data_IF_588402379257
#
_entry.id   IF_588402379257
#
_cell.length_a   1.000
_cell.length_b   1.000
_cell.length_c   1.000
_cell.angle_alpha   90.00
_cell.angle_beta   90.00
_cell.angle_gamma   90.00
#
_symmetry.space_group_name_H-M   'P 1'
#
loop_
_entity.id
_entity.type
_entity.pdbx_description
1 polymer ?
#
# COMPACT_ATOMS: atom_id res chain seq x y z
N UNK A 1 37.20 -45.76 -4.74
CA UNK A 1 35.65 -44.64 -4.42
C UNK A 1 36.17 -43.00 -4.80
N UNK A 2 35.38 -42.58 -5.67
CA UNK A 2 35.02 -41.10 -6.42
C UNK A 2 34.45 -40.59 -6.26
N UNK A 3 34.52 -39.49 -5.33
CA UNK A 3 33.03 -38.31 -4.46
C UNK A 3 32.86 -37.37 -5.55
N UNK A 4 31.84 -37.80 -5.78
CA UNK A 4 31.04 -36.66 -6.59
C UNK A 4 30.29 -35.45 -5.86
N UNK A 5 30.85 -34.87 -5.73
CA UNK A 5 30.37 -33.08 -5.02
C UNK A 5 28.96 -32.43 -5.78
N UNK A 6 28.11 -32.49 -5.65
CA UNK A 6 27.18 -31.96 -6.49
C UNK A 6 27.70 -30.22 -5.80
N UNK A 7 27.49 -29.74 -6.78
CA UNK A 7 27.68 -27.86 -6.43
C UNK A 7 26.14 -27.52 -6.29
N UNK A 8 25.76 -27.48 -5.13
CA UNK A 8 24.13 -26.83 -5.33
C UNK A 8 24.42 -25.02 -5.47
N UNK A 9 23.78 -25.06 -6.70
CA UNK A 9 23.70 -23.45 -7.13
C UNK A 9 22.54 -22.77 -6.35
N UNK A 10 22.92 -21.89 -5.25
CA UNK A 10 21.77 -21.07 -4.55
C UNK A 10 21.21 -19.82 -5.79
N UNK A 11 19.94 -20.24 -6.28
CA UNK A 11 19.01 -19.53 -6.90
C UNK A 11 19.28 -18.00 -5.91
N UNK A 12 19.76 -16.98 -6.69
CA UNK A 12 19.74 -15.32 -5.91
C UNK A 12 18.29 -15.12 -5.56
N UNK A 13 17.83 -14.93 -4.38
CA UNK A 13 16.87 -14.50 -3.78
C UNK A 13 16.39 -13.47 -4.22
N UNK A 14 15.98 -12.80 -5.70
CA UNK A 14 15.53 -11.64 -5.48
C UNK A 14 14.85 -10.33 -4.51
N UNK A 15 15.93 -9.64 -4.21
CA UNK A 15 15.66 -8.65 -3.21
C UNK A 15 14.21 -8.35 -3.23
N UNK A 16 13.80 -8.56 -2.52
CA UNK A 16 11.68 -7.48 -2.71
C UNK A 16 12.52 -6.31 -2.50
N UNK A 17 11.57 -5.64 -3.31
CA UNK A 17 11.97 -4.36 -3.18
C UNK A 17 11.69 -3.64 -1.71
N UNK A 18 12.82 -2.68 -1.21
CA UNK A 18 12.26 -2.03 0.13
C UNK A 18 10.88 -1.16 -0.30
N UNK A 19 9.91 -1.83 1.13
CA UNK A 19 8.99 -0.57 1.27
C UNK A 19 9.34 0.16 1.33
N UNK A 20 8.58 1.34 0.99
CA UNK A 20 8.40 2.85 1.32
C UNK A 20 7.05 3.53 1.23
N UNK A 21 6.40 3.10 2.45
CA UNK A 21 5.05 4.05 2.73
C UNK A 21 4.60 5.03 2.90
N UNK A 22 4.42 5.97 1.82
CA UNK A 22 4.28 7.27 2.12
C UNK A 22 2.61 7.82 2.41
N UNK A 23 2.41 8.26 3.30
CA UNK A 23 1.32 9.17 3.62
C UNK A 23 0.52 9.71 2.83
N UNK A 24 -0.76 9.56 1.99
CA UNK A 24 -1.54 10.12 1.19
C UNK A 24 -2.56 10.68 1.86
N UNK A 25 -3.37 9.99 2.44
CA UNK A 25 -4.90 10.89 3.03
C UNK A 25 -4.77 10.28 4.13
N UNK A 26 -5.29 10.91 5.15
CA UNK A 26 -6.26 10.45 6.40
C UNK A 26 -7.30 11.11 6.84
N UNK A 27 -8.28 9.92 6.78
CA UNK A 27 -9.63 10.21 6.66
C UNK A 27 -10.46 9.29 7.81
N UNK A 28 -11.13 8.30 7.61
CA UNK A 28 -11.63 6.62 7.76
C UNK A 28 -10.76 5.75 8.05
N UNK A 29 -9.86 5.77 7.13
CA UNK A 29 -7.60 5.21 7.17
C UNK A 29 -7.32 6.32 6.73
N UNK A 30 -5.91 5.94 7.73
CA UNK A 30 -5.02 6.72 7.05
C UNK A 30 -3.85 5.75 5.91
N UNK A 31 -4.34 6.17 4.54
CA UNK A 31 -3.53 5.78 3.52
C UNK A 31 -2.24 6.03 2.65
N UNK A 32 -1.15 5.17 2.79
CA UNK A 32 -0.02 4.84 2.85
C UNK A 32 0.15 4.03 1.07
N UNK A 33 0.45 5.10 0.25
CA UNK A 33 1.07 4.47 -0.31
C UNK A 33 2.64 3.93 -0.81
N UNK A 34 2.61 2.58 -1.32
CA UNK A 34 3.86 1.79 -1.42
C UNK A 34 4.71 2.45 -2.29
N UNK A 35 5.57 3.23 -2.50
CA UNK A 35 6.59 3.73 -3.44
C UNK A 35 7.47 3.17 -4.04
N UNK A 36 7.60 2.20 -2.72
CA UNK A 36 9.09 1.18 -3.06
C UNK A 36 8.55 -0.03 -4.44
N UNK A 37 7.29 -0.22 -4.18
CA UNK A 37 6.82 -1.59 -5.05
C UNK A 37 6.12 -0.64 -6.15
N UNK A 38 6.17 0.88 -6.60
CA UNK A 38 5.25 0.75 -8.34
C UNK A 38 5.87 0.21 -9.27
N UNK A 39 5.09 -0.34 -9.85
CA UNK A 39 5.57 -0.61 -11.16
C UNK A 39 4.73 -0.01 -12.61
N UNK A 40 5.93 0.42 -13.15
CA UNK A 40 5.49 1.34 -14.15
C UNK A 40 5.15 0.71 -15.70
N UNK A 41 4.22 1.12 -16.07
CA UNK A 41 4.43 0.50 -18.21
C UNK A 41 3.58 1.80 -18.78
N UNK A 42 4.57 3.20 -18.83
CA UNK A 42 4.03 3.99 -19.50
C UNK A 42 4.26 5.27 -18.84
N UNK A 43 2.65 5.95 -19.02
CA UNK A 43 2.54 6.57 -17.78
C UNK A 43 1.25 5.38 -16.65
N UNK A 44 1.14 4.38 -16.61
CA UNK A 44 0.14 3.49 -16.14
C UNK A 44 1.31 3.13 -14.87
N UNK A 45 0.99 3.38 -13.71
CA UNK A 45 1.39 2.69 -12.05
C UNK A 45 0.28 1.70 -11.71
N UNK A 46 1.08 0.68 -11.88
CA UNK A 46 0.49 -0.80 -10.78
C UNK A 46 1.31 -0.49 -9.38
N UNK A 47 0.71 -0.64 -8.20
CA UNK A 47 1.06 -0.32 -7.20
C UNK A 47 0.12 -1.19 -5.81
N UNK A 48 0.55 -1.03 -4.81
CA UNK A 48 -0.52 -1.26 -3.31
C UNK A 48 -0.58 -0.08 -2.98
N UNK A 49 -1.85 0.38 -2.30
CA UNK A 49 -1.80 1.27 -0.76
C UNK A 49 -2.26 0.44 0.24
N UNK A 50 -2.04 1.13 1.59
CA UNK A 50 -1.66 0.37 2.59
C UNK A 50 -2.99 1.46 3.17
N UNK A 51 -4.16 0.76 3.45
CA UNK A 51 -5.61 1.56 4.16
C UNK A 51 -4.91 1.25 5.75
N UNK A 52 -4.63 2.02 6.70
CA UNK A 52 -4.13 1.73 8.37
C UNK A 52 -6.03 1.78 8.80
N UNK A 53 -6.36 0.65 9.25
CA UNK A 53 -7.72 1.47 10.21
C UNK A 53 -7.73 1.87 11.76
N UNK A 54 -8.22 2.40 12.63
CA UNK A 54 -8.95 2.87 13.79
C UNK A 54 -8.27 1.59 14.84
N UNK A 55 -7.92 2.13 16.08
CA UNK A 55 -7.55 1.03 17.27
C UNK A 55 -8.52 0.22 17.07
N UNK A 56 -8.36 -0.88 18.01
CA UNK A 56 -9.56 -2.10 17.94
C UNK A 56 -10.46 -2.37 16.67
N UNK A 57 -9.99 -1.75 15.33
CA UNK A 57 -10.65 -2.30 14.58
C UNK A 57 -11.04 -3.49 14.32
N UNK A 58 -12.32 -4.33 14.15
CA UNK A 58 -12.43 -6.08 14.25
C UNK A 58 -13.45 -6.16 13.06
N UNK A 59 -13.39 -6.89 12.46
CA UNK A 59 -14.25 -7.83 11.28
C UNK A 59 -14.22 -9.28 11.76
N UNK A 60 -15.90 -9.41 11.48
CA UNK A 60 -16.21 -10.65 12.40
C UNK A 60 -15.24 -11.14 13.77
N UNK A 61 -14.46 -12.02 14.23
CA UNK A 61 -13.97 -12.18 14.73
C UNK A 61 -12.39 -11.70 15.09
N UNK A 62 -11.98 -11.26 14.32
CA UNK A 62 -10.61 -11.14 13.83
C UNK A 62 -10.49 -9.52 13.95
N UNK A 63 -9.28 -9.27 14.98
CA UNK A 63 -8.40 -8.01 15.04
C UNK A 63 -7.92 -7.80 13.57
N UNK A 64 -7.88 -6.38 13.18
CA UNK A 64 -6.89 -6.19 12.11
C UNK A 64 -6.29 -4.64 11.70
N UNK A 65 -5.53 -4.70 11.33
CA UNK A 65 -4.55 -3.53 11.41
C UNK A 65 -5.18 -2.57 10.02
N UNK A 66 -5.57 -3.35 9.39
CA UNK A 66 -6.11 -3.07 8.10
C UNK A 66 -6.06 -3.37 7.09
N UNK A 67 -5.85 -3.42 5.39
CA UNK A 67 -5.71 -3.82 4.13
C UNK A 67 -5.22 -3.05 3.09
N UNK A 68 -4.44 -3.83 2.62
CA UNK A 68 -3.70 -3.67 1.12
C UNK A 68 -4.54 -3.55 0.06
N UNK A 69 -4.98 -2.48 -0.79
CA UNK A 69 -5.42 -2.28 -1.90
C UNK A 69 -4.86 -2.25 -3.34
N UNK A 70 -4.86 -3.11 -4.06
CA UNK A 70 -3.85 -3.00 -5.34
C UNK A 70 -4.79 -1.96 -6.37
N UNK A 71 -3.83 -1.50 -6.54
CA UNK A 71 -4.77 -0.48 -7.75
C UNK A 71 -3.43 -0.04 -9.14
N UNK A 72 -4.03 -0.15 -9.85
CA UNK A 72 -3.60 0.12 -11.65
C UNK A 72 -4.58 1.65 -11.88
N UNK A 73 -2.86 2.64 -11.21
CA UNK A 73 -3.51 4.25 -12.12
C UNK A 73 -3.01 4.37 -13.37
N UNK A 74 -3.92 5.28 -14.28
CA UNK A 74 -3.93 5.92 -15.54
C UNK A 74 -3.02 7.72 -14.77
N UNK A 75 -2.15 7.91 -15.40
CA UNK A 75 -1.75 9.26 -14.68
C UNK A 75 -2.02 10.03 -15.74
N UNK A 76 -2.49 9.89 -17.25
CA UNK A 76 -2.35 10.61 -18.07
C UNK A 76 -4.52 11.00 -17.87
N UNK A 77 -5.02 10.00 -17.67
CA UNK A 77 -6.47 10.15 -18.40
C UNK A 77 -6.86 9.95 -16.74
N UNK A 78 -6.32 9.89 -15.75
CA UNK A 78 -6.61 10.13 -14.45
C UNK A 78 -7.67 9.50 -13.55
N UNK A 79 -7.35 8.14 -13.99
CA UNK A 79 -8.50 6.91 -13.54
C UNK A 79 -7.56 5.63 -12.96
N UNK A 80 -8.36 5.49 -12.03
CA UNK A 80 -8.09 4.01 -11.33
C UNK A 80 -9.00 2.92 -11.47
N UNK A 81 -8.26 1.60 -11.41
CA UNK A 81 -8.66 0.52 -11.24
C UNK A 81 -8.34 -0.25 -10.22
N UNK A 82 -9.18 -1.11 -9.60
CA UNK A 82 -9.09 -1.89 -8.27
C UNK A 82 -8.60 -3.33 -8.24
N UNK A 83 -7.44 -3.76 -8.21
CA UNK A 83 -7.41 -5.12 -8.70
C UNK A 83 -7.12 -5.84 -7.62
N UNK A 84 -7.91 -5.72 -6.86
CA UNK A 84 -8.28 -6.49 -5.06
C UNK A 84 -7.59 -5.68 -4.29
N UNK A 85 -7.97 -6.83 -2.64
CA UNK A 85 -7.94 -6.42 -1.62
C UNK A 85 -7.18 -7.66 -0.72
N UNK A 86 -6.30 -7.64 -0.12
CA UNK A 86 -5.47 -8.12 0.97
C UNK A 86 -5.60 -7.46 2.42
N UNK A 87 -6.53 -8.38 3.50
CA UNK A 87 -6.55 -8.21 4.82
C UNK A 87 -5.03 -8.31 5.10
N UNK A 88 -4.74 -7.11 6.51
CA UNK A 88 -3.97 -7.24 7.64
C UNK A 88 -4.26 -7.56 8.99
N UNK A 89 -3.92 -8.33 9.33
CA UNK A 89 -4.26 -8.79 10.65
C UNK A 89 -3.38 -8.08 11.57
N UNK A 90 -3.86 -8.08 12.67
CA UNK A 90 -2.78 -7.28 14.01
C UNK A 90 -1.64 -8.27 14.12
N UNK A 91 -0.59 -7.86 14.29
CA UNK A 91 0.55 -8.74 13.54
C UNK A 91 1.54 -8.02 12.66
N UNK A 92 0.53 -7.68 11.62
CA UNK A 92 1.34 -7.42 10.27
C UNK A 92 1.68 -8.57 9.50
N UNK A 93 0.39 -9.75 9.63
CA UNK A 93 -0.22 -11.12 8.80
C UNK A 93 -0.78 -10.31 7.73
N UNK A 94 -0.60 -10.46 6.56
CA UNK A 94 -0.77 -10.33 5.57
C UNK A 94 -1.56 -11.22 4.63
N UNK A 95 -2.88 -11.50 4.33
CA UNK A 95 -4.11 -12.31 3.64
C UNK A 95 -3.74 -12.48 2.86
N UNK A 96 -4.51 -13.47 1.58
CA UNK A 96 -4.73 -13.80 0.53
C UNK A 96 -5.27 -12.69 -0.50
N UNK A 97 -5.06 -12.28 -1.80
CA UNK A 97 -5.39 -11.38 -2.60
C UNK A 97 -6.56 -11.77 -3.11
N UNK A 98 -7.48 -10.98 -3.07
CA UNK A 98 -8.93 -11.60 -3.41
C UNK A 98 -9.90 -10.42 -4.29
N UNK A 99 -10.62 -11.01 -5.09
CA UNK A 99 -11.43 -9.89 -5.73
C UNK A 99 -10.61 -9.77 -7.05
N UNK A 100 -10.91 -9.41 -8.25
CA UNK A 100 -10.85 -9.16 -9.65
C UNK A 100 -10.76 -7.70 -9.83
N UNK A 101 -9.61 -7.68 -10.60
CA UNK A 101 -9.18 -6.04 -11.48
C UNK A 101 -10.80 -5.44 -12.09
N UNK A 102 -11.50 -4.51 -11.62
CA UNK A 102 -12.77 -3.65 -11.54
C UNK A 102 -12.31 -2.53 -12.74
N UNK A 103 -12.87 -2.63 -14.14
CA UNK A 103 -12.95 -1.45 -15.11
C UNK A 103 -12.76 -0.11 -14.18
N UNK A 104 -11.20 0.23 -15.16
CA UNK A 104 -11.05 1.80 -14.77
C UNK A 104 -12.18 2.71 -14.91
N UNK A 105 -12.05 3.88 -13.66
CA UNK A 105 -13.25 4.97 -13.29
C UNK A 105 -12.61 6.28 -13.16
N UNK A 106 -12.54 7.23 -13.18
CA UNK A 106 -12.48 8.39 -13.02
C UNK A 106 -12.32 8.60 -11.72
N UNK A 107 -11.13 9.43 -11.31
CA UNK A 107 -11.06 9.30 -9.76
C UNK A 107 -11.51 10.77 -9.35
N UNK A 108 -12.73 10.43 -8.43
CA UNK A 108 -13.49 11.85 -7.63
C UNK A 108 -12.75 12.39 -6.93
N UNK A 109 -12.64 13.66 -7.58
CA UNK A 109 -12.15 15.07 -6.63
C UNK A 109 -12.50 14.96 -5.06
N UNK A 110 -11.29 14.72 -4.07
CA UNK A 110 -11.29 15.66 -2.77
C UNK A 110 -11.44 13.80 -2.15
N UNK A 111 -11.17 12.71 -2.96
CA UNK A 111 -11.45 11.51 -2.09
C UNK A 111 -9.75 11.02 -2.39
N UNK A 112 -9.82 10.06 -1.01
CA UNK A 112 -8.17 9.50 -0.55
C UNK A 112 -7.70 8.60 -2.01
N UNK A 113 -8.55 8.54 -2.75
CA UNK A 113 -7.65 8.22 -4.45
C UNK A 113 -7.29 9.03 -5.18
N UNK A 114 -7.65 9.94 -4.98
CA UNK A 114 -7.74 11.62 -5.64
C UNK A 114 -5.79 11.68 -4.94
N UNK A 115 -6.28 12.09 -3.80
CA UNK A 115 -4.82 11.97 -2.56
C UNK A 115 -3.59 10.88 -3.75
N UNK A 116 -4.06 9.62 -3.00
CA UNK A 116 -3.11 8.56 -3.95
C UNK A 116 -2.73 8.84 -5.46
N UNK A 117 -3.49 9.44 -6.05
CA UNK A 117 -2.79 9.56 -7.42
C UNK A 117 -1.85 10.59 -7.36
N UNK A 118 -2.18 12.28 -6.79
CA UNK A 118 -1.59 13.00 -7.16
C UNK A 118 -0.52 12.22 -6.20
N UNK A 119 0.02 12.00 -5.21
CA UNK A 119 1.11 11.06 -4.65
C UNK A 119 2.17 10.61 -5.74
N UNK A 120 1.59 9.68 -6.20
CA UNK A 120 2.27 8.89 -7.07
C UNK A 120 2.39 9.65 -8.59
N UNK A 121 1.27 10.14 -9.70
CA UNK A 121 1.59 10.73 -10.66
C UNK A 121 2.66 12.18 -10.58
N UNK A 122 1.94 13.16 -9.91
CA UNK A 122 2.67 14.78 -9.33
C UNK A 122 3.50 14.68 -8.39
N UNK A 123 4.23 13.49 -7.61
CA UNK A 123 5.04 13.51 -6.97
C UNK A 123 4.48 14.42 -5.52
N UNK A 124 3.47 14.88 -5.23
CA UNK A 124 2.44 15.37 -4.16
C UNK A 124 3.05 14.76 -3.13
N UNK A 125 3.24 15.60 -1.86
CA UNK A 125 4.05 15.28 -0.31
C UNK A 125 3.12 15.62 0.49
N UNK A 126 1.85 15.79 0.72
CA UNK A 126 1.07 16.50 1.67
C UNK A 126 1.44 16.14 2.86
N UNK A 127 2.39 15.81 3.60
CA UNK A 127 2.48 15.28 4.83
C UNK A 127 4.15 15.07 5.01
N UNK A 128 4.53 16.46 4.63
CA UNK A 128 6.47 16.57 4.29
C UNK A 128 7.15 16.28 5.39
N UNK A 129 6.56 16.24 6.76
CA UNK A 129 6.74 16.40 8.20
C UNK A 129 6.28 14.56 8.68
N UNK A 130 5.72 14.00 7.95
CA UNK A 130 5.53 12.53 8.53
C UNK A 130 6.75 12.11 7.57
N UNK A 131 7.05 11.28 8.71
CA UNK A 131 8.20 10.33 8.29
C UNK A 131 7.71 9.39 6.91
N UNK A 132 8.51 8.29 6.17
CA UNK A 132 8.42 7.25 5.40
C UNK A 132 8.30 5.87 6.45
N UNK A 133 7.19 5.46 6.22
CA UNK A 133 7.02 4.47 6.92
C UNK A 133 7.90 3.16 6.35
N UNK A 134 9.03 2.60 6.91
CA UNK A 134 9.48 1.06 5.96
C UNK A 134 8.71 -0.43 6.77
N UNK A 135 7.59 -0.28 7.34
CA UNK A 135 7.17 -1.60 7.92
C UNK A 135 5.39 -0.84 7.61
N UNK A 136 5.22 -2.03 7.68
CA UNK A 136 3.30 -2.04 7.86
C UNK A 136 3.07 -1.79 9.65
N UNK A 137 3.88 -2.21 10.28
CA UNK A 137 4.01 -1.79 11.77
C UNK A 137 4.03 -0.50 12.10
N UNK A 138 5.26 0.42 11.20
CA UNK A 138 5.39 1.70 11.57
C UNK A 138 4.23 2.43 10.81
N UNK A 139 3.87 1.99 9.85
CA UNK A 139 2.72 2.80 8.87
C UNK A 139 1.28 3.15 10.36
N UNK A 140 0.92 1.92 10.88
CA UNK A 140 0.16 1.91 12.24
C UNK A 140 0.65 2.64 13.21
N UNK A 141 1.87 2.81 13.46
CA UNK A 141 2.07 3.36 14.80
C UNK A 141 1.75 4.89 14.42
N UNK A 142 2.48 5.29 12.92
CA UNK A 142 1.99 6.71 12.32
C UNK A 142 0.52 7.04 12.35
N UNK A 143 0.00 6.33 11.78
CA UNK A 143 -1.58 6.61 10.98
C UNK A 143 -2.71 6.69 12.31
N UNK A 144 -2.71 5.91 12.83
CA UNK A 144 -3.50 5.59 14.32
C UNK A 144 -3.65 6.79 15.18
N UNK A 145 -2.69 7.33 15.44
CA UNK A 145 -2.81 9.17 16.37
C UNK A 145 -3.87 10.09 15.47
N UNK A 146 -3.00 9.88 13.98
CA UNK A 146 -3.79 10.64 12.87
C UNK A 146 -5.13 10.65 12.61
N UNK A 147 -5.57 9.57 12.64
CA UNK A 147 -7.26 9.28 12.85
C UNK A 147 -7.86 9.64 13.75
N UNK A 148 -7.37 8.78 14.66
CA UNK A 148 -7.69 9.59 16.02
C UNK A 148 -8.47 11.17 16.16
N UNK A 149 -7.19 11.61 16.16
CA UNK A 149 -7.10 13.02 16.21
C UNK A 149 -8.15 14.18 15.10
N UNK A 150 -8.06 13.34 13.69
CA UNK A 150 -8.33 13.96 12.66
C UNK A 150 -7.60 15.30 12.16
N UNK A 151 -6.47 15.26 12.92
CA UNK A 151 -5.84 16.34 12.38
C UNK A 151 -4.97 15.70 11.03
N UNK A 152 -4.94 17.14 10.59
CA UNK A 152 -3.66 16.93 8.75
C UNK A 152 -2.26 17.02 9.98
N UNK A 153 -1.74 16.55 9.93
CA UNK A 153 -0.11 16.81 10.68
C UNK A 153 0.28 18.11 10.13
#
# INVERSE_FOLDING_TARGET
MLGGGVIALASPALAQAPLELRLADVGRFAAFVDMGGVTWTGRTARLRVLQVAEDGFIAGTEAFWGGWRYEVIDCDARTIAHAGFSSVRVGGKEGPISGDERPAATVPAGSADAAVVKVVCDGWRPYAGVPVATSVGQAVTIGRPLIATGAEP
#
